data_IF_268655199310
#
_entry.id   IF_268655199310
#
_cell.length_a   1.000
_cell.length_b   1.000
_cell.length_c   1.000
_cell.angle_alpha   90.00
_cell.angle_beta   90.00
_cell.angle_gamma   90.00
#
_symmetry.space_group_name_H-M   'P 1'
#
loop_
_entity.id
_entity.type
_entity.pdbx_description
1 polymer ?
#
# COMPACT_ATOMS: atom_id res chain seq x y z
N UNK A 1 -18.27 -22.38 -6.65
CA UNK A 1 -18.28 -20.93 -5.99
C UNK A 1 -17.76 -20.26 -6.89
N UNK A 2 -17.22 -18.47 -7.53
CA UNK A 2 -16.78 -18.81 -8.49
C UNK A 2 -15.20 -18.00 -7.75
N UNK A 3 -13.93 -18.04 -8.20
CA UNK A 3 -13.04 -17.31 -7.74
C UNK A 3 -13.15 -15.60 -8.01
N UNK A 4 -13.09 -14.60 -6.65
CA UNK A 4 -12.77 -13.77 -6.74
C UNK A 4 -11.65 -13.00 -7.15
N UNK A 5 -11.39 -11.69 -7.84
CA UNK A 5 -10.43 -11.12 -8.92
C UNK A 5 -9.27 -11.68 -7.87
N UNK A 6 -8.90 -10.88 -6.95
CA UNK A 6 -7.56 -11.47 -5.80
C UNK A 6 -7.05 -12.60 -6.38
N UNK A 7 -7.96 -13.72 -6.28
CA UNK A 7 -7.42 -15.06 -6.43
C UNK A 7 -6.90 -15.43 -7.74
N UNK A 8 -7.48 -14.67 -8.81
CA UNK A 8 -7.11 -14.98 -10.17
C UNK A 8 -5.67 -14.49 -10.88
N UNK A 9 -5.05 -13.77 -9.92
CA UNK A 9 -3.52 -13.22 -10.45
C UNK A 9 -2.65 -14.57 -10.13
N UNK A 10 -1.65 -14.63 -10.86
CA UNK A 10 -0.78 -15.67 -10.38
C UNK A 10 0.24 -15.50 -9.49
N UNK A 11 0.08 -15.90 -8.31
CA UNK A 11 1.06 -15.52 -7.01
C UNK A 11 2.61 -16.05 -7.37
N UNK A 12 3.01 -16.98 -8.21
CA UNK A 12 4.37 -17.99 -8.44
C UNK A 12 4.81 -16.92 -9.28
N UNK A 13 4.06 -15.84 -10.24
CA UNK A 13 4.76 -14.68 -11.08
C UNK A 13 4.74 -13.55 -10.91
N UNK A 14 3.84 -13.10 -9.35
CA UNK A 14 3.60 -11.68 -8.96
C UNK A 14 5.03 -10.86 -8.26
N UNK A 15 5.35 -9.89 -8.79
CA UNK A 15 6.83 -9.56 -8.14
C UNK A 15 6.17 -8.24 -7.42
N UNK A 16 7.27 -7.64 -6.86
CA UNK A 16 7.42 -6.56 -6.36
C UNK A 16 6.86 -5.31 -6.94
N UNK A 17 5.75 -4.68 -7.16
CA UNK A 17 5.17 -3.46 -7.55
C UNK A 17 3.86 -2.66 -7.34
N UNK A 18 3.26 -2.00 -8.17
CA UNK A 18 2.12 -0.99 -7.66
C UNK A 18 0.95 -1.60 -9.77
N UNK A 19 -0.22 -2.01 -9.15
CA UNK A 19 -1.15 -2.59 -9.95
C UNK A 19 -2.32 -2.01 -9.58
N UNK A 20 -3.24 -1.89 -10.19
CA UNK A 20 -4.34 -1.90 -10.96
C UNK A 20 -5.03 -3.38 -9.84
N UNK A 21 -5.84 -3.74 -8.93
CA UNK A 21 -5.94 -4.48 -8.77
C UNK A 21 -7.37 -4.55 -9.40
N UNK A 22 -8.58 -3.73 -9.04
CA UNK A 22 -9.38 -3.54 -9.96
C UNK A 22 -10.13 -2.34 -9.30
N UNK A 23 -11.18 -2.12 -10.54
CA UNK A 23 -12.41 -0.69 -10.89
C UNK A 23 -13.48 -0.91 -10.84
N UNK A 24 -14.14 -0.62 -9.59
CA UNK A 24 -15.57 -0.65 -9.40
C UNK A 24 -16.41 0.66 -9.28
N UNK A 25 -17.71 0.24 -9.80
CA UNK A 25 -18.46 1.50 -10.50
C UNK A 25 -19.39 1.80 -8.82
N UNK A 26 -19.42 2.73 -8.07
CA UNK A 26 -20.41 2.98 -7.44
C UNK A 26 -21.67 4.35 -7.88
N UNK A 27 -22.63 4.18 -8.53
CA UNK A 27 -23.24 5.49 -8.89
C UNK A 27 -22.51 5.42 -10.49
N UNK A 28 -22.17 7.27 -10.36
CA UNK A 28 -21.16 7.63 -11.72
C UNK A 28 -20.12 7.86 -11.42
N UNK A 29 -19.81 7.40 -10.21
CA UNK A 29 -17.91 7.68 -10.04
C UNK A 29 -17.48 5.98 -9.81
N UNK A 30 -16.21 5.88 -10.32
CA UNK A 30 -15.00 4.94 -10.20
C UNK A 30 -14.33 5.24 -9.32
N UNK A 31 -14.12 3.48 -8.52
CA UNK A 31 -13.59 3.19 -7.52
C UNK A 31 -12.06 2.62 -7.80
N UNK A 32 -11.28 2.99 -8.27
CA UNK A 32 -9.69 2.01 -8.57
C UNK A 32 -9.27 1.80 -6.62
N UNK A 33 -8.95 0.64 -6.92
CA UNK A 33 -8.14 -0.64 -5.96
C UNK A 33 -6.56 -0.68 -6.71
N UNK A 34 -5.89 -0.19 -5.49
CA UNK A 34 -4.76 -0.72 -6.17
C UNK A 34 -3.51 -1.78 -5.33
N UNK A 35 -3.08 -2.47 -5.96
CA UNK A 35 -2.40 -3.47 -4.95
C UNK A 35 -0.94 -2.67 -4.77
N UNK A 36 -0.32 -2.25 -3.80
CA UNK A 36 0.90 -1.99 -2.92
C UNK A 36 1.71 -3.71 -2.63
N UNK A 37 2.33 -3.81 -3.86
CA UNK A 37 2.96 -5.26 -3.76
C UNK A 37 4.22 -4.82 -2.99
N UNK A 38 4.75 -4.96 -1.73
CA UNK A 38 5.85 -4.69 -1.13
C UNK A 38 7.20 -5.82 -1.05
N UNK A 39 6.58 -7.51 -0.98
CA UNK A 39 7.59 -8.29 -0.90
C UNK A 39 6.75 -9.43 -2.20
N UNK A 40 8.15 -10.07 -2.26
CA UNK A 40 7.59 -10.99 -3.49
C UNK A 40 6.90 -12.57 -2.68
N UNK A 41 5.50 -12.63 -3.39
CA UNK A 41 4.86 -13.60 -2.29
C UNK A 41 5.35 -14.67 -2.68
N UNK A 42 5.60 -15.94 -1.58
CA UNK A 42 5.84 -16.81 -1.27
C UNK A 42 7.30 -17.31 -1.59
N UNK A 43 8.06 -16.42 -1.46
CA UNK A 43 9.60 -16.55 -2.27
C UNK A 43 10.50 -15.54 -1.08
N UNK A 44 9.99 -14.86 -0.15
CA UNK A 44 10.61 -14.26 0.88
C UNK A 44 9.99 -14.18 2.05
N UNK A 45 10.32 -13.82 3.32
CA UNK A 45 9.60 -13.48 4.56
C UNK A 45 8.85 -12.23 4.42
N UNK A 46 7.40 -12.97 4.71
CA UNK A 46 6.40 -11.57 4.65
C UNK A 46 6.63 -10.85 6.50
N UNK A 47 6.17 -9.60 6.07
CA UNK A 47 6.15 -8.26 7.14
C UNK A 47 6.13 -8.66 7.96
N UNK A 48 6.32 -8.08 9.54
CA UNK A 48 5.18 -8.73 10.63
C UNK A 48 4.34 -7.90 11.26
N UNK A 49 3.54 -7.97 12.29
CA UNK A 49 2.63 -7.23 12.24
C UNK A 49 2.88 -5.78 12.77
N UNK A 50 3.47 -5.74 13.32
CA UNK A 50 3.98 -4.22 13.84
C UNK A 50 4.22 -3.21 12.91
N UNK A 51 5.09 -3.75 11.98
CA UNK A 51 5.82 -2.88 11.15
C UNK A 51 5.14 -2.70 10.29
N UNK A 52 4.00 -3.66 9.74
CA UNK A 52 2.96 -3.49 8.75
C UNK A 52 1.59 -2.44 9.20
N UNK A 53 1.32 -2.62 10.87
CA UNK A 53 0.29 -1.80 11.08
C UNK A 53 1.26 -0.06 11.79
N UNK A 54 2.51 -0.30 11.48
CA UNK A 54 3.52 1.22 11.92
C UNK A 54 2.82 2.32 10.49
N UNK A 55 3.42 1.21 9.59
CA UNK A 55 2.81 1.47 7.88
C UNK A 55 1.79 1.90 7.35
N UNK A 56 0.82 1.12 7.85
CA UNK A 56 -0.72 1.46 8.15
C UNK A 56 -0.87 3.09 8.29
N UNK A 57 -0.68 2.90 9.69
CA UNK A 57 -0.55 4.46 10.48
C UNK A 57 -0.41 5.82 9.41
N UNK A 58 0.93 5.82 9.14
CA UNK A 58 1.49 6.72 8.64
C UNK A 58 1.07 6.66 7.28
N UNK A 59 1.05 5.99 6.37
CA UNK A 59 0.65 5.88 5.20
C UNK A 59 -1.00 6.92 5.13
N UNK A 60 -1.94 6.03 5.62
CA UNK A 60 -3.21 6.25 6.40
C UNK A 60 -3.41 7.94 7.06
N UNK A 61 -2.32 8.69 7.42
CA UNK A 61 -2.17 9.74 8.42
C UNK A 61 -1.42 10.66 6.96
N UNK A 62 -0.69 10.35 6.40
CA UNK A 62 0.28 10.85 4.91
C UNK A 62 -1.40 11.41 3.86
N UNK A 63 -1.95 10.01 3.05
CA UNK A 63 -2.99 10.31 2.13
C UNK A 63 -3.89 11.00 2.77
N UNK A 64 -4.49 10.93 3.85
CA UNK A 64 -5.72 11.70 4.23
C UNK A 64 -5.57 13.29 4.40
N UNK A 65 -3.95 13.96 4.61
CA UNK A 65 -3.49 15.49 4.67
C UNK A 65 -3.20 15.13 3.74
N UNK A 66 -2.82 14.68 2.59
CA UNK A 66 -2.29 14.85 1.40
C UNK A 66 -3.35 16.11 0.51
N UNK A 67 -2.35 17.24 -0.18
CA UNK A 67 -3.58 18.10 -0.80
C UNK A 67 -4.39 18.04 -1.97
N UNK A 68 -4.11 16.62 -2.79
CA UNK A 68 -4.67 16.77 -4.09
C UNK A 68 -5.62 15.34 -3.62
N UNK A 69 -5.23 14.53 -2.75
CA UNK A 69 -5.57 13.10 -2.62
C UNK A 69 -6.81 12.97 -1.31
N UNK A 70 -6.46 13.68 -0.43
CA UNK A 70 -7.47 13.69 0.70
C UNK A 70 -8.55 13.12 0.87
N UNK A 71 -9.33 13.71 -0.07
CA UNK A 71 -10.62 13.91 -0.48
C UNK A 71 -11.37 12.52 -1.42
N UNK A 72 -10.21 12.22 -1.94
CA UNK A 72 -9.99 10.78 -2.97
C UNK A 72 -10.12 9.52 -1.94
N UNK A 73 -9.38 9.55 -1.32
CA UNK A 73 -8.66 8.64 -0.43
C UNK A 73 -10.12 7.74 0.17
N UNK A 74 -10.01 6.88 0.23
CA UNK A 74 -11.39 5.78 1.11
C UNK A 74 -11.20 4.97 1.96
N UNK A 75 -9.60 3.97 1.74
CA UNK A 75 -8.70 3.49 2.53
C UNK A 75 -7.74 2.89 1.69
N UNK A 76 -6.44 2.50 3.24
CA UNK A 76 -5.13 2.54 3.11
C UNK A 76 -5.22 1.76 3.80
N UNK A 77 -4.76 0.55 4.17
CA UNK A 77 -4.31 -0.91 4.92
C UNK A 77 -3.57 -1.91 4.07
N UNK A 78 -3.22 -2.94 5.47
CA UNK A 78 -2.28 -3.99 5.14
C UNK A 78 -3.91 -4.97 3.96
N UNK A 79 -2.55 -5.76 3.26
CA UNK A 79 -3.49 -7.25 2.83
C UNK A 79 -3.58 -8.42 3.95
N UNK A 80 -4.00 -8.84 4.25
CA UNK A 80 -3.97 -10.40 5.10
C UNK A 80 -2.82 -11.68 5.15
N UNK A 81 -2.31 -11.75 3.67
CA UNK A 81 -1.07 -12.03 3.96
C UNK A 81 0.26 -10.92 3.82
N UNK A 82 -0.02 -10.18 4.53
CA UNK A 82 0.80 -8.97 4.98
C UNK A 82 2.65 -9.12 3.63
N UNK A 83 1.87 -8.73 2.34
CA UNK A 83 2.74 -8.88 1.02
C UNK A 83 2.90 -7.21 0.70
N UNK A 84 1.56 -7.01 1.40
CA UNK A 84 1.33 -5.39 0.64
C UNK A 84 0.21 -4.36 1.22
N UNK A 85 -0.54 -3.35 0.58
CA UNK A 85 -1.66 -2.96 0.80
C UNK A 85 -2.41 -2.55 -0.05
N UNK A 86 -3.06 -2.44 0.51
CA UNK A 86 -4.47 -1.63 -0.23
C UNK A 86 -4.76 -0.50 -0.76
N UNK A 87 -4.72 0.09 -1.27
CA UNK A 87 -5.35 1.85 -1.86
C UNK A 87 -6.69 2.15 -2.57
N UNK A 88 -7.42 2.47 -2.00
CA UNK A 88 -8.59 2.97 -2.73
C UNK A 88 -9.02 4.29 -2.75
N UNK A 89 -8.90 4.91 -4.21
CA UNK A 89 -9.12 6.41 -4.44
C UNK A 89 -10.59 6.20 -5.73
N UNK A 90 -11.38 7.25 -5.04
CA UNK A 90 -12.28 7.66 -5.78
C UNK A 90 -11.67 8.20 -7.19
N UNK A 91 -12.14 7.99 -8.67
CA UNK A 91 -11.48 8.25 -9.36
C UNK A 91 -11.27 7.14 -10.51
N UNK A 92 -11.08 7.25 -11.91
CA UNK A 92 -10.29 5.91 -12.57
C UNK A 92 -8.82 6.32 -13.05
N UNK A 93 -8.17 5.72 -12.81
CA UNK A 93 -6.54 5.57 -12.54
C UNK A 93 -5.97 4.34 -13.27
N UNK A 94 -5.04 4.51 -13.69
CA UNK A 94 -3.93 3.60 -14.06
C UNK A 94 -2.78 3.65 -12.53
N UNK A 95 -2.17 2.21 -12.74
CA UNK A 95 -1.12 1.91 -12.05
C UNK A 95 0.13 3.60 -12.19
N UNK A 96 0.49 3.90 -13.09
CA UNK A 96 1.28 4.86 -13.24
C UNK A 96 0.74 6.20 -13.33
N UNK A 97 -0.39 6.37 -12.70
CA UNK A 97 -1.06 7.55 -12.44
C UNK A 97 -0.50 8.38 -10.96
N UNK A 98 -0.40 7.28 -10.11
CA UNK A 98 -0.01 7.13 -8.71
C UNK A 98 1.21 6.75 -8.65
N UNK A 99 2.02 6.29 -9.35
CA UNK A 99 3.68 6.08 -8.74
C UNK A 99 4.49 7.90 -7.82
N UNK A 100 4.17 8.84 -8.59
CA UNK A 100 4.00 10.24 -7.59
C UNK A 100 3.65 9.96 -6.26
N UNK A 101 2.78 9.98 -6.05
CA UNK A 101 2.14 9.74 -4.74
C UNK A 101 2.44 8.53 -3.88
N UNK A 102 2.99 7.53 -4.20
CA UNK A 102 3.71 6.53 -3.91
C UNK A 102 5.07 6.85 -3.56
N UNK A 103 5.50 7.46 -4.39
CA UNK A 103 6.78 8.05 -3.81
C UNK A 103 7.01 8.81 -2.45
N UNK A 104 6.24 9.77 -2.98
CA UNK A 104 6.20 10.63 -1.55
C UNK A 104 5.65 10.24 -0.46
N UNK A 105 4.88 9.27 -0.80
CA UNK A 105 4.12 7.77 0.97
C UNK A 105 5.44 7.43 1.27
N UNK A 106 5.92 6.86 0.26
CA UNK A 106 7.14 6.13 0.68
C UNK A 106 8.07 6.81 1.20
N UNK A 107 8.70 8.03 0.47
CA UNK A 107 9.58 8.88 1.00
C UNK A 107 9.17 9.00 2.59
N UNK A 108 8.21 9.18 2.61
CA UNK A 108 8.05 10.17 4.14
C UNK A 108 7.72 8.68 5.22
N UNK A 109 7.36 7.62 5.08
CA UNK A 109 7.50 6.71 5.52
C UNK A 109 8.30 6.60 6.02
N UNK A 110 9.73 6.16 5.40
CA UNK A 110 11.10 6.06 5.21
C UNK A 110 12.01 7.01 6.40
N UNK A 111 11.65 7.81 6.24
CA UNK A 111 12.10 9.43 6.71
C UNK A 111 11.78 9.71 7.84
N UNK A 112 10.53 8.99 8.33
CA UNK A 112 9.88 9.36 9.44
C UNK A 112 10.61 9.01 10.62
N UNK A 113 10.13 10.09 11.47
CA UNK A 113 11.41 10.16 13.32
C UNK A 113 10.40 10.24 14.37
N UNK A 114 9.43 10.46 14.69
CA UNK A 114 8.46 11.43 15.66
C UNK A 114 7.69 9.86 16.09
N UNK A 115 6.76 10.61 17.15
CA UNK A 115 5.61 9.58 17.32
C UNK A 115 4.40 9.40 16.21
N UNK A 116 4.46 7.85 16.31
CA UNK A 116 3.73 7.63 15.18
C UNK A 116 2.30 7.89 15.27
N UNK A 117 1.41 8.47 14.59
CA UNK A 117 0.11 8.94 14.81
C UNK A 117 -1.39 8.15 14.95
N UNK A 118 -1.49 8.14 16.43
CA UNK A 118 -2.80 7.11 16.37
C UNK A 118 -1.89 6.29 17.57
N UNK A 119 -1.15 6.08 17.48
CA UNK A 119 -0.32 4.81 18.56
C UNK A 119 -0.45 5.20 20.05
N UNK A 120 -1.79 5.52 20.78
CA UNK A 120 -2.08 5.60 21.56
C UNK A 120 -3.31 4.50 22.26
N UNK A 121 -3.67 4.41 23.45
CA UNK A 121 -4.66 3.32 24.05
C UNK A 121 -5.95 4.06 23.57
N UNK A 122 -6.26 5.01 23.31
CA UNK A 122 -7.27 6.04 23.65
C UNK A 122 -7.87 5.79 21.35
N UNK A 123 -6.80 5.94 20.92
CA UNK A 123 -7.10 5.86 19.33
C UNK A 123 -6.79 4.78 18.84
N UNK A 124 -6.37 3.53 19.23
CA UNK A 124 -6.01 2.47 18.17
C UNK A 124 -6.43 1.38 19.66
N UNK A 125 -6.92 0.42 18.84
CA UNK A 125 -7.19 -0.75 19.43
C UNK A 125 -5.92 -2.15 19.89
N UNK A 126 -4.97 -1.49 19.61
CA UNK A 126 -3.89 -2.89 19.78
C UNK A 126 -2.33 -1.63 19.69
N UNK A 127 -2.54 -0.15 20.18
CA UNK A 127 -1.36 0.74 20.00
C UNK A 127 0.18 0.34 20.46
N UNK A 128 0.24 -0.65 21.16
CA UNK A 128 1.37 -1.09 21.45
C UNK A 128 2.16 -1.78 20.50
N UNK A 129 1.45 -2.30 19.11
CA UNK A 129 1.81 -3.44 17.84
C UNK A 129 2.49 -2.41 17.33
N UNK A 130 3.72 -1.86 17.28
CA UNK A 130 4.09 -1.02 16.49
C UNK A 130 5.71 -0.86 16.58
N UNK A 131 6.46 -1.05 15.35
CA UNK A 131 7.86 -1.03 14.73
C UNK A 131 8.09 -0.21 13.84
N UNK A 132 8.70 1.37 14.04
CA UNK A 132 8.64 2.32 13.70
C UNK A 132 10.06 1.73 12.48
N UNK A 133 11.28 1.33 13.27
CA UNK A 133 12.22 1.52 12.52
C UNK A 133 12.33 0.19 11.42
N UNK A 134 11.50 -1.00 12.11
CA UNK A 134 11.20 -2.48 10.41
C UNK A 134 10.20 -1.19 9.51
N UNK A 135 9.64 -0.39 9.94
CA UNK A 135 8.63 0.06 9.04
C UNK A 135 9.51 1.56 8.31
N UNK A 136 10.62 2.19 8.61
CA UNK A 136 10.97 3.43 7.87
C UNK A 136 11.86 2.07 6.95
N UNK A 137 13.04 0.85 7.07
CA UNK A 137 13.49 0.26 6.83
C UNK A 137 12.58 -0.72 5.11
N UNK A 138 11.31 -0.99 5.40
CA UNK A 138 10.58 -1.65 4.28
C UNK A 138 9.98 -0.29 3.67
N UNK A 139 9.32 0.72 3.99
CA UNK A 139 9.18 1.58 3.33
C UNK A 139 10.50 2.42 2.37
N UNK A 140 11.62 2.55 2.94
CA UNK A 140 13.09 2.67 2.00
C UNK A 140 13.01 1.48 1.14
N UNK A 141 13.15 0.24 1.09
CA UNK A 141 13.68 -0.48 0.70
C UNK A 141 12.65 -0.94 -0.75
N UNK A 142 11.22 -0.32 -0.26
CA UNK A 142 10.13 -0.41 -1.55
C UNK A 142 10.43 1.01 -2.34
N UNK A 143 10.54 2.00 -1.71
CA UNK A 143 11.30 3.00 -2.60
C UNK A 143 11.87 2.98 -3.72
N UNK A 144 13.52 2.91 -2.88
CA UNK A 144 14.18 2.46 -3.77
C UNK A 144 15.02 1.05 -4.67
N UNK A 145 14.49 0.32 -4.41
CA UNK A 145 14.21 -1.36 -5.24
C UNK A 145 12.92 -1.62 -5.99
N UNK A 146 11.74 -0.68 -5.86
CA UNK A 146 10.71 -0.64 -6.90
C UNK A 146 10.12 0.52 -7.23
N UNK A 147 9.58 1.43 -6.26
CA UNK A 147 9.49 2.63 -7.05
C UNK A 147 10.21 3.82 -7.80
N UNK A 148 11.52 3.35 -7.17
CA UNK A 148 12.52 4.41 -8.10
C UNK A 148 13.21 4.25 -9.84
N UNK A 149 12.71 3.05 -9.65
CA UNK A 149 13.29 2.26 -11.30
C UNK A 149 11.77 1.56 -11.60
N UNK A 150 10.92 1.43 -11.60
CA UNK A 150 9.46 0.88 -11.94
C UNK A 150 9.41 0.54 -13.22
N UNK A 151 8.88 -0.86 -13.31
CA UNK A 151 8.95 -0.57 -15.05
C UNK A 151 7.39 -1.58 -15.45
N UNK A 152 7.28 -1.27 -16.46
CA UNK A 152 5.68 -1.73 -17.32
C UNK A 152 5.62 -3.36 -16.59
N UNK A 153 6.17 -4.08 -16.25
CA UNK A 153 6.23 -5.43 -15.34
C UNK A 153 5.67 -5.33 -14.27
N UNK A 154 5.99 -4.34 -13.34
CA UNK A 154 5.53 -4.00 -12.32
C UNK A 154 4.27 -2.87 -11.85
N UNK A 155 4.06 -2.58 -12.72
CA UNK A 155 2.98 -2.06 -13.21
C UNK A 155 1.37 -2.67 -13.91
N UNK A 156 1.66 -4.03 -14.09
CA UNK A 156 0.36 -4.75 -14.96
C UNK A 156 0.50 -5.88 -14.04
N UNK A 157 -0.72 -6.83 -13.50
CA UNK A 157 -0.63 -7.81 -13.62
C UNK A 157 0.57 -9.27 -14.42
N UNK A 158 0.78 -9.97 -13.97
CA UNK A 158 1.31 -11.35 -14.88
C UNK A 158 0.47 -11.97 -15.48
N UNK A 159 0.63 -12.33 -16.56
CA UNK A 159 -0.92 -12.94 -17.64
C UNK A 159 -0.17 -15.11 -16.46
#
# INVERSE_FOLDING_TARGET
>A
MEKITSFTIDHLKLVPGLYVSRKDCAGEQVITTFDIRMTNPNEEPVMNTAEVHTIEHLGATFLRNHRDYASKTLYFGPMGCRTGFYLLLVGDYESKDIVPLMKEMFAFIADFNGDVPGAAAKDCGNYLDMNLPMANYMAKRYLTEVLESITEKQLVYPE
#
